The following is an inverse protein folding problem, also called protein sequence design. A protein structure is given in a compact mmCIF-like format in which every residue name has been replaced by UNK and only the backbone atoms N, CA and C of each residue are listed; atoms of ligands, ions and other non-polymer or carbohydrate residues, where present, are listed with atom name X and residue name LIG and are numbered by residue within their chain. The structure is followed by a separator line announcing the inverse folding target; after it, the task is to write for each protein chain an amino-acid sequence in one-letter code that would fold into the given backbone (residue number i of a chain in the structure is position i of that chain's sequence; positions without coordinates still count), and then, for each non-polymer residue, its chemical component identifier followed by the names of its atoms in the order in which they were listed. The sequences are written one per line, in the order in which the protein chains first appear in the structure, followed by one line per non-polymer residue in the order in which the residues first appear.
data_IF_825218097381
#
_entry.id   IF_825218097381
#
_cell.length_a   1.000
_cell.length_b   1.000
_cell.length_c   1.000
_cell.angle_alpha   90.00
_cell.angle_beta   90.00
_cell.angle_gamma   90.00
#
_symmetry.space_group_name_H-M   'P 1'
#
loop_
_entity.id
_entity.type
_entity.pdbx_description
1 polymer ?
#
# COMPACT_ATOMS: atom_id res chain seq x y z
N UNK A 1 2.60 -3.02 17.41
CA UNK A 1 1.94 -3.57 16.20
C UNK A 1 1.30 -2.43 15.75
N UNK A 2 1.55 -2.23 14.58
CA UNK A 2 0.90 -1.04 13.56
C UNK A 2 0.71 -1.69 12.36
N UNK A 3 -0.38 -0.78 11.83
CA UNK A 3 -0.92 -0.86 10.47
C UNK A 3 -0.18 0.05 9.97
N UNK A 4 0.26 -0.93 9.04
CA UNK A 4 0.67 0.45 6.91
C UNK A 4 -0.10 -0.22 6.17
N UNK A 5 -0.89 1.19 5.90
CA UNK A 5 -2.12 1.07 4.80
C UNK A 5 -1.32 2.15 4.04
N UNK A 6 -1.12 1.02 2.64
CA UNK A 6 -0.30 2.10 1.89
C UNK A 6 -1.39 1.94 0.32
N UNK A 7 -1.30 3.44 -0.26
CA UNK A 7 -2.30 3.60 -1.63
C UNK A 7 -1.29 3.41 -2.42
N UNK A 8 -1.33 2.44 -3.58
CA UNK A 8 -0.30 2.44 -4.34
C UNK A 8 -1.64 2.28 -6.39
N UNK A 9 -0.38 2.64 -6.98
CA UNK A 9 -0.99 2.30 -8.50
C UNK A 9 -0.75 0.68 -8.67
N UNK A 10 -2.14 0.39 -9.39
CA UNK A 10 -2.54 -1.01 -9.40
C UNK A 10 -1.36 -1.94 -10.27
N UNK A 11 -0.48 -1.26 -11.20
CA UNK A 11 0.95 -1.76 -12.13
C UNK A 11 2.10 -2.22 -10.67
N UNK A 12 1.84 -1.54 -9.75
CA UNK A 12 2.82 -1.89 -9.13
C UNK A 12 2.49 -2.81 -7.78
N UNK A 13 1.77 -3.43 -8.02
CA UNK A 13 1.23 -4.43 -6.52
C UNK A 13 1.64 -5.45 -6.87
N UNK A 14 2.33 -6.25 -8.05
CA UNK A 14 3.35 -7.34 -7.87
C UNK A 14 5.01 -7.09 -7.34
N UNK A 15 5.55 -5.72 -7.83
CA UNK A 15 6.91 -5.47 -7.16
C UNK A 15 6.42 -5.44 -5.68
N UNK A 16 5.73 -4.63 -5.26
CA UNK A 16 5.48 -4.64 -3.52
C UNK A 16 5.54 -5.58 -2.87
N UNK A 17 4.51 -6.51 -3.39
CA UNK A 17 4.23 -7.92 -3.11
C UNK A 17 5.67 -8.37 -2.85
N UNK A 18 6.41 -8.62 -4.02
CA UNK A 18 8.16 -9.05 -4.22
C UNK A 18 9.07 -8.62 -3.07
N UNK A 19 8.88 -7.23 -2.67
CA UNK A 19 9.54 -6.60 -1.51
C UNK A 19 8.83 -6.56 -0.59
N UNK A 20 7.71 -6.97 -0.02
CA UNK A 20 7.34 -7.75 1.47
C UNK A 20 7.50 -8.41 1.87
N UNK A 21 7.72 -9.69 0.88
CA UNK A 21 8.31 -10.79 0.87
C UNK A 21 9.24 -10.95 1.25
N UNK A 22 10.46 -10.23 0.49
CA UNK A 22 11.65 -9.83 1.01
C UNK A 22 11.91 -9.35 2.41
N UNK A 23 11.16 -9.04 3.16
CA UNK A 23 10.88 -8.21 4.84
C UNK A 23 10.85 -8.89 5.51
N UNK A 24 10.77 -10.66 5.11
CA UNK A 24 9.76 -11.32 6.11
C UNK A 24 8.33 -11.08 6.38
N UNK A 25 7.71 -10.07 6.02
CA UNK A 25 6.55 -10.07 6.81
C UNK A 25 5.27 -10.22 5.00
N UNK A 26 4.74 -10.88 4.21
CA UNK A 26 4.65 -10.63 3.30
C UNK A 26 2.97 -10.92 3.47
N UNK A 27 2.61 -11.03 4.60
CA UNK A 27 0.66 -10.27 4.60
C UNK A 27 0.30 -9.14 4.57
N UNK A 28 -0.76 -9.61 3.73
CA UNK A 28 -1.43 -7.89 3.12
C UNK A 28 -2.68 -8.15 2.82
N UNK A 29 -3.85 -7.61 3.15
CA UNK A 29 -4.94 -7.24 2.65
C UNK A 29 -5.02 -6.33 1.62
N UNK A 30 -5.84 -6.71 0.19
CA UNK A 30 -5.81 -5.47 -0.94
C UNK A 30 -7.29 -5.26 -1.31
N UNK A 31 -7.20 -3.96 -1.37
CA UNK A 31 -8.74 -3.44 -2.31
C UNK A 31 -8.72 -2.85 -3.48
N UNK A 32 -9.44 -2.62 -4.26
CA UNK A 32 -9.13 -1.68 -5.21
C UNK A 32 -9.98 -0.87 -4.85
N UNK A 33 -9.40 0.52 -5.33
CA UNK A 33 -10.17 1.79 -4.68
C UNK A 33 -9.60 2.66 -5.92
N UNK A 34 -10.37 3.89 -5.97
CA UNK A 34 -10.64 5.00 -6.69
C UNK A 34 -10.39 5.93 -5.81
N UNK A 35 -9.35 7.04 -6.50
CA UNK A 35 -8.93 8.37 -5.54
C UNK A 35 -8.45 9.32 -6.44
N UNK A 36 -8.89 10.18 -5.37
CA UNK A 36 -8.35 11.88 -6.14
C UNK A 36 -7.56 12.65 -5.65
N UNK A 37 -6.37 12.55 -5.74
CA UNK A 37 -4.93 13.67 -5.26
C UNK A 37 -5.69 15.17 -5.32
N UNK A 38 -4.13 15.26 -4.74
CA UNK A 38 -4.63 17.10 -5.02
C UNK A 38 -4.08 17.46 -6.70
N UNK A 39 -3.16 16.10 -7.78
CA UNK A 39 -2.98 17.48 -8.71
C UNK A 39 -4.00 16.13 -9.77
N UNK A 40 -4.70 16.37 -10.97
CA UNK A 40 -4.74 15.12 -11.82
C UNK A 40 -3.57 15.06 -12.52
N UNK A 41 -4.23 13.57 -13.08
CA UNK A 41 -3.30 12.23 -13.49
C UNK A 41 -3.24 12.71 -15.01
N UNK A 42 -2.20 13.17 -15.86
CA UNK A 42 -2.70 12.89 -17.49
C UNK A 42 -2.09 11.50 -17.81
N UNK A 43 -2.77 10.57 -18.75
CA UNK A 43 -2.41 9.35 -19.53
C UNK A 43 -2.21 9.82 -20.80
N UNK A 44 -1.80 9.12 -21.40
CA UNK A 44 -1.20 9.10 -23.29
C UNK A 44 -2.18 7.91 -23.67
N UNK A 45 -2.60 8.20 -24.62
CA UNK A 45 -3.51 7.63 -25.57
C UNK A 45 -2.57 6.70 -26.80
N UNK A 46 -3.43 5.78 -27.25
CA UNK A 46 -2.46 5.18 -28.51
C UNK A 46 -2.74 6.13 -29.57
N UNK A 47 -3.39 7.42 -29.68
CA UNK A 47 -3.63 8.19 -30.67
C UNK A 47 -3.06 9.51 -30.57
N UNK A 48 -1.93 9.41 -29.61
CA UNK A 48 -1.18 10.44 -29.09
C UNK A 48 -1.56 11.44 -28.55
N UNK A 49 -2.83 11.38 -28.40
CA UNK A 49 -3.90 12.30 -27.14
C UNK A 49 -3.46 12.11 -26.05
N UNK A 50 -3.96 12.54 -25.22
CA UNK A 50 -3.68 12.88 -23.63
C UNK A 50 -5.08 12.73 -23.16
N UNK A 51 -5.58 12.54 -21.78
CA UNK A 51 -6.45 12.01 -20.74
C UNK A 51 -6.46 12.75 -19.67
N UNK A 52 -6.71 14.02 -19.36
CA UNK A 52 -6.53 14.46 -18.27
C UNK A 52 -7.70 13.79 -16.97
N UNK A 53 -7.20 13.31 -15.83
CA UNK A 53 -8.72 12.76 -15.05
C UNK A 53 -7.98 12.79 -13.75
N UNK A 54 -8.91 13.09 -12.25
CA UNK A 54 -8.55 13.22 -11.36
C UNK A 54 -8.71 12.41 -9.91
N UNK A 55 -9.96 11.12 -11.20
CA UNK A 55 -9.74 9.73 -10.24
C UNK A 55 -9.26 9.37 -11.22
N UNK A 56 -8.42 8.45 -10.30
CA UNK A 56 -7.67 7.28 -10.97
C UNK A 56 -7.99 5.86 -9.78
N UNK A 57 -7.99 4.60 -10.60
CA UNK A 57 -7.57 3.41 -10.04
C UNK A 57 -6.32 3.46 -8.87
N UNK A 58 -6.35 2.65 -8.36
CA UNK A 58 -5.22 2.48 -7.05
C UNK A 58 -5.81 0.91 -6.38
N UNK A 59 -4.77 0.74 -5.40
CA UNK A 59 -5.00 -0.06 -4.77
C UNK A 59 -4.95 0.10 -3.20
N UNK A 60 -5.32 -0.70 -2.14
CA UNK A 60 -5.15 -0.25 -0.58
C UNK A 60 -4.44 -1.58 -0.52
N UNK A 61 -3.63 -1.46 0.42
CA UNK A 61 -2.75 -2.34 0.94
C UNK A 61 -2.72 -1.92 2.51
N UNK A 62 -3.32 -3.37 3.70
CA UNK A 62 -3.25 -3.35 4.87
C UNK A 62 -2.37 -4.04 5.12
N UNK A 63 -1.28 -4.02 6.26
CA UNK A 63 -0.25 -4.54 6.35
C UNK A 63 -0.12 -4.55 7.98
N UNK A 64 -0.39 -5.67 8.49
CA UNK A 64 -0.25 -5.40 10.17
C UNK A 64 1.68 -5.70 10.21
N UNK A 65 2.06 -5.33 11.15
CA UNK A 65 3.75 -5.98 11.62
C UNK A 65 3.74 -5.20 12.86
N UNK A 66 4.58 -5.89 13.22
CA UNK A 66 5.58 -5.22 14.80
C UNK A 66 5.98 -3.93 14.58
N UNK A 67 5.98 -3.33 15.62
CA UNK A 67 6.54 -1.78 15.68
C UNK A 67 7.82 -1.59 15.06
N UNK A 68 8.71 -2.92 15.46
CA UNK A 68 10.63 -2.80 14.86
C UNK A 68 10.43 -3.25 13.48
N UNK A 69 9.36 -3.44 12.72
CA UNK A 69 9.55 -4.25 11.54
C UNK A 69 8.67 -2.93 10.72
N UNK A 70 8.40 -1.88 11.02
CA UNK A 70 7.70 -0.70 10.61
C UNK A 70 8.59 -0.13 9.47
N UNK A 71 9.90 0.27 10.01
CA UNK A 71 11.02 1.45 9.49
C UNK A 71 11.22 0.63 7.62
N UNK A 72 11.47 -0.97 7.88
CA UNK A 72 11.83 -1.73 7.19
C UNK A 72 10.84 -2.22 6.10
N UNK A 73 9.57 -2.09 6.46
CA UNK A 73 8.14 -2.46 5.81
C UNK A 73 7.72 -1.38 4.86
N UNK A 74 8.25 0.09 5.31
CA UNK A 74 7.73 1.56 4.54
C UNK A 74 8.64 1.55 3.96
N UNK A 75 10.08 1.35 3.91
CA UNK A 75 11.17 1.68 3.26
C UNK A 75 10.95 0.60 1.52
N UNK A 76 10.27 -1.02 1.96
CA UNK A 76 10.49 -1.95 0.64
C UNK A 76 9.25 -1.11 -0.04
N UNK A 77 8.11 -0.68 0.42
CA UNK A 77 6.53 0.02 -0.22
C UNK A 77 7.37 1.15 -0.86
N UNK A 78 8.15 2.38 -0.57
CA UNK A 78 8.73 3.13 -1.14
C UNK A 78 9.16 2.83 -2.33
N UNK A 79 10.01 1.52 -2.03
CA UNK A 79 11.29 1.38 -2.99
C UNK A 79 10.92 0.96 -4.07
N UNK A 80 9.33 -0.09 -3.88
CA UNK A 80 8.37 -0.50 -4.92
C UNK A 80 7.91 0.58 -5.31
N UNK A 81 7.27 1.91 -5.44
CA UNK A 81 6.38 2.36 -5.96
C UNK A 81 7.11 4.20 -5.82
N UNK A 82 8.40 4.66 -5.79
CA UNK A 82 8.48 5.60 -5.89
C UNK A 82 9.39 5.78 -7.33
N UNK A 83 8.65 6.53 -8.20
CA UNK A 83 9.21 7.00 -8.76
C UNK A 83 9.47 8.85 -9.39
N UNK A 84 8.99 9.60 -8.31
CA UNK A 84 9.19 10.73 -8.53
C UNK A 84 8.02 11.82 -9.26
N UNK A 85 7.10 10.95 -9.01
CA UNK A 85 5.77 11.64 -10.08
C UNK A 85 4.34 11.52 -9.17
N UNK A 86 3.83 12.62 -9.46
CA UNK A 86 2.45 12.71 -8.95
C UNK A 86 1.66 11.16 -9.46
N UNK A 87 0.99 10.79 -8.27
CA UNK A 87 0.49 9.27 -8.15
C UNK A 87 1.13 8.36 -7.29
N UNK A 88 2.29 8.55 -7.46
CA UNK A 88 3.51 7.38 -6.16
C UNK A 88 2.36 7.00 -5.21
N UNK A 89 2.03 7.43 -5.05
CA UNK A 89 0.94 6.75 -3.86
C UNK A 89 1.19 7.39 -2.43
N UNK A 90 0.53 7.18 -1.03
CA UNK A 90 0.80 7.34 -0.05
C UNK A 90 0.73 6.32 1.00
N UNK A 91 1.62 6.75 2.34
CA UNK A 91 1.62 5.56 3.57
C UNK A 91 0.98 6.24 4.85
N UNK A 92 0.37 5.90 5.33
CA UNK A 92 -0.25 5.96 6.91
C UNK A 92 0.48 4.76 7.51
N UNK A 93 0.73 4.86 8.52
CA UNK A 93 1.07 4.06 9.51
C UNK A 93 0.20 4.42 11.06
N UNK A 94 -0.61 3.31 11.50
CA UNK A 94 -1.58 3.45 12.77
C UNK A 94 -1.12 2.92 13.64
N UNK A 95 -1.34 3.53 15.08
CA UNK A 95 -1.02 2.08 16.27
C UNK A 95 -2.40 1.28 16.17
N UNK A 96 -1.65 -0.16 16.74
CA UNK A 96 -3.03 -0.87 16.84
C UNK A 96 -3.19 -1.11 18.26
N UNK A 97 -3.91 -0.95 19.24
CA UNK A 97 -4.39 -1.11 20.21
C UNK A 97 -4.46 -3.05 20.74
N UNK A 98 -5.34 -3.11 19.93
CA UNK A 98 -5.00 -5.05 20.82
C UNK A 98 -5.78 -5.56 19.14
N UNK A 99 -5.52 -7.20 19.34
CA UNK A 99 -5.64 -8.05 17.72
C UNK A 99 -6.44 -8.90 18.47
N UNK A 100 -7.47 -9.86 18.04
CA UNK A 100 -8.01 -11.15 18.38
C UNK A 100 -7.92 -11.72 17.31
N UNK A 101 -7.46 -13.17 17.30
CA UNK A 101 -7.56 -14.49 16.69
C UNK A 101 -9.21 -14.72 16.59
N UNK A 102 -9.71 -15.12 15.56
CA UNK A 102 -11.12 -15.80 15.28
C UNK A 102 -11.43 -17.01 15.42
N UNK A 103 -10.38 -17.80 15.20
CA UNK A 103 -10.35 -19.39 15.57
C UNK A 103 -10.28 -19.26 17.04
N UNK A 104 -9.20 -18.89 17.90
CA UNK A 104 -9.07 -19.15 18.82
C UNK A 104 -10.08 -17.95 20.28
N UNK A 105 -10.19 -17.57 19.57
CA UNK A 105 -11.39 -16.36 20.13
C UNK A 105 -10.39 -15.53 21.54
N UNK A 106 -9.38 -15.32 20.84
CA UNK A 106 -7.98 -14.92 22.72
C UNK A 106 -7.29 -13.55 21.54
N UNK A 107 -6.80 -13.32 22.44
CA UNK A 107 -6.28 -11.74 22.24
C UNK A 107 -4.69 -12.51 21.53
N UNK A 108 -4.51 -11.90 20.52
CA UNK A 108 -3.03 -12.23 19.86
C UNK A 108 -2.31 -10.77 19.93
N UNK A 109 -0.55 -11.15 20.87
CA UNK A 109 0.10 -10.65 20.68
C UNK A 109 1.08 -10.73 19.35
N UNK A 110 0.43 -11.44 18.76
CA UNK A 110 1.86 -11.78 17.63
C UNK A 110 0.60 -11.37 16.09
N UNK A 111 1.38 -11.72 15.00
CA UNK A 111 0.49 -11.21 13.79
C UNK A 111 0.20 -12.45 13.01
#
# INVERSE_FOLDING_TARGET
MVEILAIIRPNRLNDTKRKLKETGYPGFTCQRAMGRGKKPVSFLLADGSTIRTELVNKRVLNIIVPDEAENEVVKAIIKANSYGQPGDGKIFVCPIVKSYRVRTRKMAEDI
#
